data_IF_244400928317
#
_entry.id   IF_244400928317
#
_cell.length_a   1.000
_cell.length_b   1.000
_cell.length_c   1.000
_cell.angle_alpha   90.00
_cell.angle_beta   90.00
_cell.angle_gamma   90.00
#
_symmetry.space_group_name_H-M   'P 1'
#
loop_
_entity.id
_entity.type
_entity.pdbx_description
1 polymer ?
#
# COMPACT_ATOMS: atom_id res chain seq x y z
N UNK A 1 4.27 -11.80 -16.95
CA UNK A 1 3.00 -10.93 -16.36
C UNK A 1 3.05 -10.66 -15.38
N UNK A 2 3.43 -9.81 -15.08
CA UNK A 2 3.54 -8.74 -13.92
C UNK A 2 2.35 -7.74 -13.41
N UNK A 3 1.65 -8.46 -12.44
CA UNK A 3 0.51 -7.30 -11.89
C UNK A 3 0.98 -6.88 -11.40
N UNK A 4 1.04 -5.10 -11.88
CA UNK A 4 1.19 -4.11 -10.79
C UNK A 4 0.09 -4.16 -9.94
N UNK A 5 0.50 -4.08 -8.50
CA UNK A 5 -0.92 -3.79 -7.74
C UNK A 5 -1.11 -2.48 -7.72
N UNK A 6 -1.92 -1.36 -8.42
CA UNK A 6 -1.98 -0.34 -7.65
C UNK A 6 -3.03 0.30 -6.87
N UNK A 7 -1.83 0.12 -5.54
CA UNK A 7 -2.29 0.46 -4.17
C UNK A 7 -2.48 2.13 -4.12
N UNK A 8 -4.19 2.29 -4.40
CA UNK A 8 -4.63 3.76 -4.53
C UNK A 8 -4.86 4.15 -3.21
N UNK A 9 -3.66 4.72 -2.33
CA UNK A 9 -3.83 5.33 -1.45
C UNK A 9 -4.54 6.61 -1.42
N UNK A 10 -5.36 6.85 -0.68
CA UNK A 10 -5.89 8.33 -0.17
C UNK A 10 -4.67 9.08 0.29
N UNK A 11 -4.40 9.52 -0.34
CA UNK A 11 -2.98 10.87 0.08
C UNK A 11 -3.61 11.70 0.69
N UNK A 12 -3.68 12.47 2.00
CA UNK A 12 -4.24 13.60 2.21
C UNK A 12 -3.00 15.12 1.98
N UNK A 13 -2.04 14.96 1.14
CA UNK A 13 -1.41 16.14 1.52
C UNK A 13 -0.03 15.72 0.02
N UNK A 14 0.36 16.81 -0.96
CA UNK A 14 0.65 17.32 -1.95
C UNK A 14 2.38 16.33 -1.94
N UNK A 15 2.93 16.74 -0.46
CA UNK A 15 3.87 16.18 0.35
C UNK A 15 4.26 14.85 0.48
N UNK A 16 3.32 13.81 0.98
CA UNK A 16 3.13 12.42 0.88
C UNK A 16 3.38 11.85 -0.98
N UNK A 17 2.81 12.40 -1.81
CA UNK A 17 2.62 12.12 -3.07
C UNK A 17 4.13 12.66 -3.49
N UNK A 18 4.24 13.52 -2.95
CA UNK A 18 6.02 13.93 -3.40
C UNK A 18 6.96 12.58 -2.43
N UNK A 19 6.46 12.32 -1.60
CA UNK A 19 7.11 10.97 -1.09
C UNK A 19 6.55 9.48 -1.41
N UNK A 20 6.25 8.96 -2.46
CA UNK A 20 6.00 7.96 -3.02
C UNK A 20 6.81 8.10 -4.28
N UNK A 21 6.97 8.73 -4.50
CA UNK A 21 8.21 8.87 -6.04
C UNK A 21 9.51 9.43 -5.21
N UNK A 22 9.87 9.62 -4.37
CA UNK A 22 11.06 9.55 -3.60
C UNK A 22 11.14 8.02 -3.01
N UNK A 23 11.56 7.40 -4.57
CA UNK A 23 12.04 5.82 -4.38
C UNK A 23 11.68 5.54 -3.21
N UNK A 24 10.49 4.60 -3.66
CA UNK A 24 9.89 3.68 -2.94
C UNK A 24 11.26 2.59 -2.68
N UNK A 25 12.34 2.78 -2.04
CA UNK A 25 13.33 1.69 -1.82
C UNK A 25 12.32 1.46 -0.27
N UNK A 26 12.10 0.30 -0.76
CA UNK A 26 11.07 -0.74 0.34
C UNK A 26 11.64 -0.90 1.18
N UNK A 27 12.37 0.27 1.95
CA UNK A 27 12.83 0.51 3.57
C UNK A 27 11.61 1.02 4.23
N UNK A 28 11.12 -0.36 4.92
CA UNK A 28 10.04 -0.99 5.61
C UNK A 28 11.06 0.14 6.89
N UNK A 29 10.54 0.99 7.67
CA UNK A 29 10.86 1.84 9.23
C UNK A 29 10.22 1.16 10.04
N UNK A 30 11.38 1.16 11.53
CA UNK A 30 10.87 0.77 12.41
C UNK A 30 8.93 1.64 12.38
N UNK A 31 9.20 3.01 12.11
CA UNK A 31 8.01 3.71 12.17
C UNK A 31 6.66 2.93 11.61
N UNK A 32 7.09 2.88 10.49
CA UNK A 32 6.21 2.01 9.40
C UNK A 32 5.41 0.43 10.05
N UNK A 33 6.36 -0.16 10.57
CA UNK A 33 5.93 -1.02 11.40
C UNK A 33 5.35 -1.01 12.59
N UNK A 34 5.11 0.09 13.16
CA UNK A 34 4.50 0.49 14.40
C UNK A 34 5.44 -0.20 15.50
N UNK A 35 6.48 -0.26 15.38
CA UNK A 35 7.65 -0.52 15.92
C UNK A 35 8.35 0.35 17.09
N UNK A 36 8.21 0.31 18.50
CA UNK A 36 8.86 0.73 19.43
C UNK A 36 10.25 0.21 20.19
N UNK A 37 10.65 1.20 20.35
CA UNK A 37 12.46 0.56 21.05
C UNK A 37 13.45 0.27 19.93
N UNK A 38 14.47 0.12 20.06
CA UNK A 38 15.55 -0.32 19.22
C UNK A 38 15.78 -1.61 18.73
N UNK A 39 14.60 -1.83 18.47
CA UNK A 39 14.53 -3.24 17.20
C UNK A 39 15.65 -3.44 16.44
N UNK A 40 16.22 -4.41 16.39
CA UNK A 40 17.46 -5.45 15.46
C UNK A 40 16.23 -5.92 14.50
N UNK A 41 15.92 -6.77 14.44
CA UNK A 41 15.11 -7.50 14.09
C UNK A 41 13.35 -8.00 14.37
N UNK A 42 13.00 -8.04 13.42
CA UNK A 42 11.31 -8.25 13.47
C UNK A 42 11.18 -9.56 12.34
N UNK A 43 9.74 -10.54 12.60
CA UNK A 43 9.02 -11.27 11.64
C UNK A 43 7.94 -11.92 12.85
N UNK A 44 7.05 -11.85 11.19
CA UNK A 44 5.88 -12.09 11.60
C UNK A 44 5.22 -13.42 11.27
N UNK A 45 5.13 -14.69 12.22
CA UNK A 45 4.04 -16.02 11.55
C UNK A 45 2.60 -16.20 12.06
N UNK A 46 2.04 -17.17 11.28
CA UNK A 46 0.70 -17.11 11.30
C UNK A 46 0.94 -18.58 11.55
N UNK A 47 -0.53 -19.33 12.21
CA UNK A 47 -0.80 -20.37 12.54
C UNK A 47 -2.62 -20.30 13.10
N UNK A 48 -2.70 -21.67 12.64
CA UNK A 48 -4.12 -22.35 13.32
C UNK A 48 -3.87 -21.93 14.61
N UNK A 49 -4.96 -21.19 15.15
CA UNK A 49 -4.74 -21.75 16.47
C UNK A 49 -5.66 -22.96 17.17
N UNK A 50 -5.19 -23.58 18.49
CA UNK A 50 -5.91 -25.13 19.03
C UNK A 50 -5.56 -24.56 19.84
N UNK A 51 -7.03 -25.21 20.48
CA UNK A 51 -7.55 -25.31 22.11
C UNK A 51 -7.21 -26.47 22.40
N UNK A 52 -5.53 -26.28 23.86
CA UNK A 52 -5.53 -27.43 24.13
C UNK A 52 -5.34 -27.57 25.90
N UNK A 53 -6.20 -28.14 26.79
CA UNK A 53 -6.23 -28.48 28.16
C UNK A 53 -6.48 -26.81 28.44
N UNK A 54 -7.66 -25.79 27.78
CA UNK A 54 -7.72 -24.80 28.07
C UNK A 54 -6.36 -24.21 28.09
N UNK A 55 -5.45 -24.16 27.05
CA UNK A 55 -4.16 -23.13 26.88
C UNK A 55 -5.04 -22.97 25.17
N UNK A 56 -4.60 -22.19 24.67
CA UNK A 56 -4.50 -21.65 23.16
C UNK A 56 -2.77 -22.09 22.50
N UNK A 57 -2.61 -23.11 21.63
CA UNK A 57 -1.27 -23.11 21.45
C UNK A 57 -1.16 -23.07 20.19
N UNK A 58 -0.17 -22.94 19.50
CA UNK A 58 0.29 -22.98 18.09
C UNK A 58 -0.08 -24.45 16.86
N UNK A 59 -1.13 -23.95 16.46
CA UNK A 59 -1.57 -25.56 15.48
C UNK A 59 -0.67 -25.44 14.12
N UNK A 60 -1.19 -26.18 13.09
CA UNK A 60 -0.86 -25.83 11.75
C UNK A 60 -0.28 -24.65 11.04
N UNK A 61 1.24 -24.13 10.83
CA UNK A 61 1.22 -23.20 10.35
C UNK A 61 0.30 -22.80 8.70
N UNK A 62 -0.52 -21.38 8.98
CA UNK A 62 -0.76 -21.10 7.73
C UNK A 62 -0.09 -21.01 6.68
N UNK A 63 0.26 -21.47 5.92
CA UNK A 63 0.66 -21.45 4.72
C UNK A 63 0.01 -20.93 3.37
N UNK A 64 1.02 -20.42 2.29
CA UNK A 64 0.27 -19.17 1.57
C UNK A 64 -0.91 -20.70 0.65
N UNK A 65 -1.71 -19.87 0.40
CA UNK A 65 -3.00 -20.87 -0.16
C UNK A 65 -2.32 -21.27 -1.76
N UNK A 66 -2.18 -22.28 -1.90
CA UNK A 66 -1.69 -23.08 -3.62
C UNK A 66 -2.48 -22.35 -4.50
N UNK A 67 -1.62 -21.81 -5.91
CA UNK A 67 -1.90 -20.96 -6.52
C UNK A 67 -3.56 -21.52 -7.49
N UNK A 68 -3.80 -22.41 -7.08
CA UNK A 68 -5.18 -23.83 -7.40
C UNK A 68 -6.43 -23.24 -6.81
N UNK A 69 -6.52 -22.74 -5.96
CA UNK A 69 -7.48 -22.27 -5.33
C UNK A 69 -7.89 -21.02 -5.33
N UNK A 70 -8.43 -20.47 -6.62
CA UNK A 70 -8.73 -18.93 -7.14
C UNK A 70 -9.90 -18.30 -6.21
N UNK A 71 -9.52 -17.90 -4.68
CA UNK A 71 -10.06 -16.78 -4.10
C UNK A 71 -11.18 -15.73 -5.06
N UNK A 72 -12.27 -15.80 -4.86
CA UNK A 72 -12.60 -14.71 -5.71
C UNK A 72 -12.37 -13.94 -4.64
N UNK A 73 -11.47 -12.42 -5.39
CA UNK A 73 -11.31 -11.26 -5.06
C UNK A 73 -12.31 -10.40 -4.44
N UNK A 74 -12.59 -10.35 -3.13
CA UNK A 74 -13.02 -9.80 -2.48
C UNK A 74 -12.41 -8.44 -2.10
N UNK A 75 -12.74 -7.15 -2.82
CA UNK A 75 -11.83 -5.58 -2.69
C UNK A 75 -11.97 -5.33 -1.35
N UNK A 76 -12.87 -5.71 -0.60
CA UNK A 76 -13.15 -5.26 0.63
C UNK A 76 -12.03 -5.42 1.36
N UNK A 77 -11.23 -6.22 1.65
CA UNK A 77 -10.06 -6.34 2.45
C UNK A 77 -8.64 -5.92 2.31
N UNK A 78 -8.91 -5.08 1.43
CA UNK A 78 -7.61 -4.19 1.01
C UNK A 78 -7.43 -3.67 1.93
N UNK A 79 -7.71 -2.94 2.89
CA UNK A 79 -7.56 -1.09 3.09
C UNK A 79 -7.39 -1.28 4.94
N UNK A 80 -6.82 -2.29 5.55
CA UNK A 80 -6.63 -2.25 7.04
C UNK A 80 -5.00 -2.71 6.68
N UNK A 81 -4.27 -1.76 6.74
CA UNK A 81 -2.20 -1.89 6.64
C UNK A 81 -2.41 -2.30 8.31
N UNK A 82 -2.83 -2.69 8.89
CA UNK A 82 -2.33 -2.71 10.57
C UNK A 82 -2.87 -3.91 10.67
N UNK A 83 -3.57 -5.09 9.69
CA UNK A 83 -3.99 -6.22 9.59
C UNK A 83 -3.95 -6.98 8.86
N UNK A 84 -3.93 -6.73 7.64
CA UNK A 84 -4.00 -7.36 6.10
C UNK A 84 -2.15 -7.65 5.77
N UNK A 85 -1.45 -7.81 6.31
CA UNK A 85 -0.60 -8.60 6.21
C UNK A 85 -0.70 -10.00 6.52
N UNK A 86 -1.91 -10.37 6.69
CA UNK A 86 -2.36 -12.05 7.26
C UNK A 86 -2.63 -12.64 5.69
N UNK A 87 -2.98 -12.40 4.99
CA UNK A 87 -3.72 -13.04 3.64
C UNK A 87 -2.01 -13.74 2.58
N UNK A 88 -1.10 -12.72 2.96
CA UNK A 88 0.13 -13.20 2.08
C UNK A 88 1.33 -13.66 3.03
N UNK A 89 0.62 -15.00 2.88
CA UNK A 89 1.90 -15.88 4.00
C UNK A 89 3.41 -16.47 3.26
N UNK A 90 3.92 -15.15 2.77
CA UNK A 90 4.96 -14.68 2.26
C UNK A 90 5.72 -14.18 3.77
N UNK A 91 6.81 -15.24 4.52
CA UNK A 91 7.33 -14.83 5.66
C UNK A 91 8.31 -13.72 5.35
N UNK A 92 7.92 -12.30 6.14
CA UNK A 92 9.12 -11.42 5.98
C UNK A 92 10.24 -11.63 7.10
N UNK A 93 11.11 -11.49 6.91
CA UNK A 93 12.04 -10.87 8.09
C UNK A 93 13.30 -9.58 7.91
N UNK A 94 12.96 -8.59 9.02
CA UNK A 94 13.45 -7.29 8.65
C UNK A 94 14.97 -7.19 9.51
N UNK A 95 16.16 -6.83 9.35
CA UNK A 95 16.71 -5.89 10.19
C UNK A 95 17.13 -4.73 10.50
N UNK A 96 17.32 -4.30 11.44
CA UNK A 96 17.73 -2.62 11.38
C UNK A 96 18.92 -2.62 11.84
N UNK A 97 19.49 -1.43 11.60
CA UNK A 97 20.52 -0.88 12.26
C UNK A 97 20.30 -0.54 13.60
N UNK A 98 21.28 0.07 14.94
CA UNK A 98 20.54 0.90 15.45
C UNK A 98 20.30 2.44 15.28
N UNK A 99 19.69 2.78 14.09
CA UNK A 99 19.66 3.99 13.90
C UNK A 99 18.18 3.84 12.99
N UNK A 100 17.54 2.44 13.10
CA UNK A 100 16.25 2.23 13.35
C UNK A 100 16.20 2.06 11.06
N UNK A 101 17.46 1.96 10.55
CA UNK A 101 16.89 1.70 9.07
C UNK A 101 17.48 0.59 8.79
N UNK A 102 16.62 -0.52 7.68
CA UNK A 102 16.03 -1.54 7.43
C UNK A 102 18.00 -1.66 6.35
N UNK A 103 18.26 -2.88 7.17
CA UNK A 103 19.31 -3.38 6.15
C UNK A 103 19.50 -4.85 5.57
N UNK A 104 18.40 -5.30 5.78
CA UNK A 104 18.31 -6.45 4.64
C UNK A 104 16.60 -7.21 5.21
N UNK A 105 15.75 -7.32 4.18
CA UNK A 105 14.91 -8.17 4.63
C UNK A 105 15.07 -9.31 4.05
N UNK A 106 14.74 -10.58 4.23
CA UNK A 106 14.60 -11.87 3.92
C UNK A 106 13.00 -12.51 3.75
N UNK A 107 12.45 -13.14 2.82
CA UNK A 107 11.27 -13.59 2.47
C UNK A 107 11.36 -14.82 2.48
N UNK A 108 10.71 -15.79 3.44
CA UNK A 108 10.53 -17.24 3.08
C UNK A 108 9.30 -17.77 2.52
N UNK A 109 9.47 -19.06 2.25
CA UNK A 109 7.98 -19.71 1.35
C UNK A 109 7.12 -20.54 2.72
N UNK A 110 7.49 -20.80 3.70
CA UNK A 110 7.05 -21.34 5.34
C UNK A 110 8.08 -20.78 6.45
N UNK A 111 7.45 -21.09 7.73
CA UNK A 111 8.38 -20.91 8.65
C UNK A 111 9.20 -21.71 9.18
N UNK A 112 9.04 -22.92 8.60
CA UNK A 112 9.78 -24.25 8.50
C UNK A 112 11.06 -24.17 7.61
N UNK A 113 11.14 -23.10 6.68
CA UNK A 113 12.09 -23.18 5.61
C UNK A 113 13.44 -22.38 6.25
N UNK A 114 14.27 -22.85 5.83
CA UNK A 114 15.32 -22.78 6.82
C UNK A 114 16.22 -21.58 6.12
N UNK A 115 15.90 -21.53 4.93
CA UNK A 115 16.64 -20.64 4.10
C UNK A 115 16.09 -19.86 3.51
N UNK A 116 16.15 -18.49 2.79
CA UNK A 116 14.83 -17.74 2.48
C UNK A 116 15.30 -17.76 0.79
N UNK A 117 14.11 -17.63 0.35
CA UNK A 117 13.98 -17.96 -1.32
C UNK A 117 14.10 -16.05 -1.74
N UNK A 118 14.12 -15.37 -0.23
CA UNK A 118 14.28 -13.77 -1.29
C UNK A 118 15.09 -13.35 -0.29
N UNK A 119 16.57 -12.58 -0.72
CA UNK A 119 17.36 -11.90 0.27
C UNK A 119 17.44 -10.28 -0.60
N UNK A 120 17.31 -9.17 0.42
CA UNK A 120 17.47 -8.26 0.09
C UNK A 120 18.42 -7.32 1.31
N UNK A 121 19.53 -6.90 0.15
CA UNK A 121 20.53 -6.57 1.54
C UNK A 121 20.52 -4.49 1.08
N UNK A 122 20.21 -3.49 1.99
CA UNK A 122 20.50 -2.12 1.85
C UNK A 122 21.87 -1.46 2.06
N UNK A 123 22.33 -1.26 1.08
CA UNK A 123 23.82 -0.60 1.59
C UNK A 123 23.65 0.67 1.71
N UNK A 124 24.22 1.43 2.53
CA UNK A 124 24.30 2.93 3.11
C UNK A 124 25.64 3.54 2.23
N UNK A 125 25.69 3.78 2.45
CA UNK A 125 27.09 5.04 2.20
C UNK A 125 26.87 6.53 2.90
N UNK A 126 27.68 7.18 3.38
CA UNK A 126 27.63 8.53 4.55
C UNK A 126 25.79 8.34 4.57
N UNK A 127 25.46 7.49 5.38
CA UNK A 127 24.07 7.69 5.81
C UNK A 127 22.55 7.66 4.94
N UNK A 128 23.12 7.57 3.34
CA UNK A 128 22.40 7.38 2.23
C UNK A 128 22.43 5.94 1.66
N UNK A 129 20.89 5.67 1.37
CA UNK A 129 21.25 4.60 0.61
C UNK A 129 21.91 4.71 -0.60
N UNK A 130 23.00 4.14 -0.56
CA UNK A 130 23.79 3.77 -2.44
C UNK A 130 23.53 2.71 -2.70
N UNK A 131 23.06 1.65 -2.72
CA UNK A 131 22.99 0.19 -3.02
C UNK A 131 21.68 -1.13 -2.45
N UNK A 132 20.87 -1.52 -3.45
CA UNK A 132 19.78 -2.25 -2.71
C UNK A 132 20.31 -4.05 -3.93
N UNK A 133 20.79 -4.88 -3.05
CA UNK A 133 21.28 -5.45 -3.62
C UNK A 133 19.86 -7.20 -3.54
N UNK A 134 18.98 -7.29 -4.23
CA UNK A 134 18.23 -8.48 -3.89
C UNK A 134 18.51 -9.86 -4.92
N UNK A 135 17.97 -10.83 -4.18
CA UNK A 135 18.56 -12.19 -4.61
C UNK A 135 17.12 -13.26 -4.68
N UNK A 136 16.88 -13.50 -5.53
CA UNK A 136 15.57 -14.37 -5.49
C UNK A 136 16.12 -15.50 -6.06
N UNK A 137 15.54 -16.68 -5.48
CA UNK A 137 15.64 -18.56 -5.28
C UNK A 137 14.86 -19.20 -6.18
N UNK A 138 14.57 -19.51 -7.38
CA UNK A 138 13.74 -20.15 -8.40
C UNK A 138 13.97 -21.77 -8.50
N UNK A 139 13.22 -22.36 -8.62
CA UNK A 139 13.65 -24.00 -8.78
C UNK A 139 14.83 -23.61 -10.23
N UNK A 140 14.19 -22.83 -11.06
CA UNK A 140 15.14 -22.75 -12.32
C UNK A 140 16.44 -21.83 -12.64
N UNK A 141 16.57 -21.39 -11.26
CA UNK A 141 18.03 -20.57 -10.61
C UNK A 141 17.93 -19.46 -10.28
N UNK A 142 18.96 -18.72 -9.59
CA UNK A 142 19.16 -16.97 -9.07
C UNK A 142 18.54 -16.23 -9.69
N UNK A 143 17.76 -15.43 -9.52
CA UNK A 143 18.12 -14.05 -10.19
C UNK A 143 18.60 -13.10 -9.03
N UNK A 144 19.37 -12.30 -9.80
CA UNK A 144 20.16 -11.13 -9.27
C UNK A 144 19.42 -9.69 -9.50
N UNK A 145 19.04 -9.17 -8.42
CA UNK A 145 19.21 -7.51 -9.29
C UNK A 145 19.85 -6.66 -8.04
N UNK A 146 20.80 -6.15 -8.71
CA UNK A 146 21.04 -4.80 -8.15
C UNK A 146 20.90 -3.42 -8.46
N UNK A 147 20.54 -2.55 -7.57
CA UNK A 147 19.90 -1.22 -7.86
C UNK A 147 21.09 -0.23 -7.50
N UNK A 148 21.31 0.46 -7.79
CA UNK A 148 22.78 1.56 -7.65
C UNK A 148 22.39 2.74 -7.87
N UNK A 149 22.39 3.60 -6.78
CA UNK A 149 21.77 4.63 -6.55
C UNK A 149 23.03 6.15 -6.98
N UNK A 150 23.01 7.26 -7.44
CA UNK A 150 23.64 8.25 -7.65
C UNK A 150 23.25 9.49 -6.73
N UNK A 151 24.14 10.16 -6.47
CA UNK A 151 23.08 11.40 -6.12
C UNK A 151 23.92 12.86 -6.53
N UNK A 152 23.56 13.69 -6.30
CA UNK A 152 23.93 14.94 -6.90
C UNK A 152 23.23 16.07 -6.04
N UNK A 153 24.11 16.87 -5.21
CA UNK A 153 23.80 17.83 -4.15
C UNK A 153 22.84 17.21 -2.97
N UNK A 154 22.84 15.75 -2.64
CA UNK A 154 22.29 15.01 -1.82
C UNK A 154 20.70 14.28 -1.82
N UNK A 155 20.42 14.75 -3.52
CA UNK A 155 19.52 14.30 -4.38
C UNK A 155 19.49 13.21 -5.21
N UNK A 156 18.44 12.43 -5.67
CA UNK A 156 18.97 10.71 -6.64
C UNK A 156 19.42 11.63 -7.11
N UNK A 157 20.14 11.21 -8.62
CA UNK A 157 20.03 12.21 -9.82
C UNK A 157 19.41 10.40 -10.39
N UNK A 158 20.09 9.50 -10.08
CA UNK A 158 19.76 8.39 -10.89
C UNK A 158 19.73 7.40 -10.04
N UNK A 159 19.53 5.61 -11.11
CA UNK A 159 18.96 4.92 -10.01
C UNK A 159 19.08 3.86 -11.49
N UNK A 160 20.26 2.77 -11.36
CA UNK A 160 20.66 1.88 -12.55
C UNK A 160 20.33 0.32 -11.96
N UNK A 161 19.49 -0.54 -12.10
CA UNK A 161 18.88 -1.30 -11.96
C UNK A 161 19.45 -2.75 -12.84
N UNK A 162 20.32 -3.58 -12.46
CA UNK A 162 20.89 -4.79 -13.60
C UNK A 162 20.10 -6.05 -12.74
N UNK A 163 19.50 -7.18 -13.54
CA UNK A 163 19.24 -8.01 -13.62
C UNK A 163 20.37 -9.25 -14.07
N UNK A 164 20.99 -10.07 -13.11
CA UNK A 164 22.06 -10.87 -13.75
C UNK A 164 23.42 -10.22 -14.15
N UNK A 165 23.76 -9.04 -13.83
CA UNK A 165 24.33 -8.53 -13.95
C UNK A 165 24.11 -7.62 -15.47
N UNK A 166 23.13 -7.30 -16.44
CA UNK A 166 23.24 -6.95 -17.51
C UNK A 166 22.21 -5.99 -17.01
N UNK A 167 22.15 -4.70 -17.81
CA UNK A 167 21.17 -3.84 -17.50
C UNK A 167 19.71 -3.97 -17.62
N UNK A 168 19.02 -3.63 -16.37
CA UNK A 168 17.71 -3.70 -16.34
C UNK A 168 16.74 -2.69 -16.49
N UNK A 169 17.07 -1.80 -16.15
CA UNK A 169 15.86 -0.49 -16.03
C UNK A 169 16.63 0.42 -15.19
N UNK A 170 16.99 1.84 -16.15
CA UNK A 170 17.77 3.48 -15.60
C UNK A 170 16.37 4.04 -15.03
N UNK A 171 16.61 4.92 -13.76
CA UNK A 171 15.54 5.87 -13.49
C UNK A 171 16.44 7.30 -13.60
N UNK A 172 15.57 7.84 -14.38
CA UNK A 172 16.46 9.57 -14.34
C UNK A 172 15.49 10.51 -13.18
N UNK A 173 16.65 11.22 -12.35
CA UNK A 173 15.88 12.28 -11.69
C UNK A 173 15.44 13.55 -12.40
N UNK A 174 15.27 14.52 -12.75
CA UNK A 174 15.20 15.78 -12.58
C UNK A 174 14.70 17.05 -12.03
N UNK A 175 15.85 17.48 -11.73
CA UNK A 175 15.01 18.65 -10.64
C UNK A 175 15.20 20.26 -11.51
N UNK A 176 14.44 21.39 -11.31
CA UNK A 176 14.47 22.63 -11.43
C UNK A 176 14.10 23.15 -9.98
N UNK A 177 14.86 24.44 -9.70
CA UNK A 177 14.71 25.39 -9.08
C UNK A 177 14.70 24.95 -7.10
N UNK A 178 15.35 23.20 -6.98
CA UNK A 178 15.07 22.95 -6.13
C UNK A 178 13.68 21.56 -5.83
N UNK A 179 13.24 21.78 -6.73
CA UNK A 179 11.72 20.88 -6.72
C UNK A 179 12.38 19.91 -7.64
N UNK A 180 11.60 18.23 -7.50
CA UNK A 180 11.66 17.20 -8.66
C UNK A 180 10.78 17.87 -9.63
N UNK A 181 11.20 18.13 -11.16
CA UNK A 181 10.30 18.35 -12.06
C UNK A 181 9.70 16.96 -12.94
N UNK A 182 10.75 15.90 -12.86
CA UNK A 182 10.69 14.72 -13.50
C UNK A 182 11.20 13.44 -13.43
N UNK A 183 10.77 12.19 -13.32
CA UNK A 183 11.47 10.80 -13.22
C UNK A 183 10.98 10.40 -14.74
N UNK A 184 12.13 9.75 -15.24
CA UNK A 184 11.86 9.01 -16.66
C UNK A 184 12.89 7.66 -16.29
N UNK A 185 11.92 6.57 -16.11
CA UNK A 185 12.38 4.91 -16.21
C UNK A 185 12.40 4.84 -17.71
N UNK A 186 13.56 3.89 -17.82
CA UNK A 186 14.18 3.25 -19.15
C UNK A 186 14.10 1.56 -19.07
N UNK A 187 13.84 0.83 -19.82
CA UNK A 187 14.02 -0.31 -20.14
C UNK A 187 15.12 -1.22 -20.41
N UNK A 188 16.11 -1.91 -20.34
CA UNK A 188 16.90 -1.89 -21.24
C UNK A 188 17.03 -1.86 -22.51
N UNK A 189 16.53 -1.68 -23.54
CA UNK A 189 16.89 -1.34 -24.55
C UNK A 189 16.54 -0.21 -24.89
N UNK A 190 16.64 1.03 -23.70
CA UNK A 190 16.58 2.48 -23.08
C UNK A 190 15.19 2.94 -23.95
N UNK A 191 14.27 2.53 -24.07
CA UNK A 191 13.31 3.11 -24.25
C UNK A 191 12.17 3.15 -22.95
N UNK A 192 11.77 4.57 -23.13
CA UNK A 192 11.25 5.24 -21.81
C UNK A 192 9.76 4.45 -21.71
N UNK A 193 9.87 3.55 -20.54
CA UNK A 193 8.37 2.68 -19.96
C UNK A 193 7.39 3.33 -19.24
N UNK A 194 7.96 4.47 -18.32
CA UNK A 194 7.63 5.68 -17.58
C UNK A 194 7.83 6.65 -17.55
N UNK A 195 6.70 7.84 -17.24
CA UNK A 195 7.46 9.21 -16.99
C UNK A 195 6.26 9.93 -16.17
N UNK A 196 6.92 10.69 -14.96
CA UNK A 196 6.28 11.11 -14.40
C UNK A 196 7.05 12.60 -14.14
N UNK A 197 5.81 13.53 -14.70
CA UNK A 197 5.99 15.26 -14.61
C UNK A 197 5.24 16.04 -13.53
N UNK A 198 6.01 16.56 -13.32
CA UNK A 198 5.51 17.60 -12.06
C UNK A 198 5.58 18.88 -11.92
N UNK A 199 4.26 19.97 -12.11
CA UNK A 199 4.58 20.92 -11.89
C UNK A 199 4.32 21.74 -10.90
N UNK A 200 4.99 22.98 -10.52
CA UNK A 200 5.02 23.55 -9.66
C UNK A 200 4.57 25.23 -9.99
N UNK A 201 3.81 25.83 -9.46
CA UNK A 201 3.92 27.65 -8.72
C UNK A 201 4.64 27.69 -7.68
N UNK A 202 6.06 28.25 -7.60
CA UNK A 202 6.84 28.34 -6.49
C UNK A 202 7.55 27.10 -5.68
N UNK A 203 6.88 26.98 -4.98
CA UNK A 203 7.13 25.50 -4.38
C UNK A 203 6.06 24.99 -4.04
N UNK A 204 5.22 24.82 -4.48
CA UNK A 204 3.64 24.10 -4.18
C UNK A 204 3.49 23.30 -5.55
N UNK A 205 3.25 22.30 -5.32
CA UNK A 205 2.88 21.23 -6.06
C UNK A 205 1.47 21.43 -6.70
N UNK A 206 1.43 21.51 -8.46
CA UNK A 206 0.25 22.12 -8.61
C UNK A 206 -0.91 21.08 -9.37
N UNK A 207 0.60 20.17 -10.20
CA UNK A 207 0.21 19.33 -11.16
C UNK A 207 1.12 18.15 -10.83
N UNK A 208 0.90 16.78 -10.83
CA UNK A 208 1.11 15.65 -11.32
C UNK A 208 0.70 14.85 -12.61
N UNK A 209 1.71 14.10 -13.33
CA UNK A 209 1.12 13.67 -14.90
C UNK A 209 2.20 12.34 -14.75
N UNK A 210 1.58 11.10 -14.72
CA UNK A 210 2.08 10.04 -15.08
C UNK A 210 1.82 9.41 -16.14
N UNK A 211 2.87 8.68 -16.84
CA UNK A 211 2.70 8.13 -18.12
C UNK A 211 3.13 7.48 -17.86
N UNK A 212 2.62 5.92 -18.30
CA UNK A 212 3.45 4.41 -19.28
C UNK A 212 3.22 4.27 -20.15
N UNK A 213 3.98 3.88 -21.09
CA UNK A 213 4.24 3.75 -22.30
C UNK A 213 4.35 2.02 -22.56
N UNK A 214 3.99 1.88 -23.62
CA UNK A 214 3.84 0.17 -24.44
C UNK A 214 4.69 0.29 -25.83
N UNK A 215 5.68 -0.85 -26.03
CA UNK A 215 6.15 -0.83 -27.13
C UNK A 215 5.82 -2.12 -27.97
N UNK A 216 5.03 -1.79 -28.92
CA UNK A 216 5.77 -3.03 -30.04
C UNK A 216 6.06 -3.62 -31.12
N UNK A 217 6.93 -4.72 -31.43
CA UNK A 217 7.74 -4.93 -31.73
C UNK A 217 7.82 -4.52 -33.43
N UNK A 218 6.59 -3.84 -33.90
CA UNK A 218 6.93 -3.45 -35.38
C UNK A 218 6.49 -1.85 -35.44
N UNK A 219 6.98 -1.45 -34.24
CA UNK A 219 6.63 0.17 -34.51
C UNK A 219 7.51 0.83 -34.08
N UNK A 220 8.04 2.03 -34.41
CA UNK A 220 9.55 2.53 -33.93
C UNK A 220 9.01 3.67 -32.77
N UNK A 221 7.89 3.86 -32.58
CA UNK A 221 6.97 4.64 -31.52
C UNK A 221 6.63 4.17 -30.83
N UNK A 222 6.49 4.37 -29.01
CA UNK A 222 5.89 3.84 -27.86
C UNK A 222 4.62 4.31 -27.87
N UNK A 223 3.68 3.81 -27.25
CA UNK A 223 2.02 4.05 -27.48
C UNK A 223 2.13 4.11 -25.69
N UNK A 224 1.27 5.39 -25.46
CA UNK A 224 0.75 5.58 -24.07
C UNK A 224 0.11 4.20 -23.41
N UNK A 225 -0.26 3.59 -22.56
CA UNK A 225 -0.49 2.81 -22.30
C UNK A 225 -1.63 3.25 -21.23
N UNK A 226 -0.82 3.81 -20.46
CA UNK A 226 -1.98 4.64 -19.22
C UNK A 226 -1.41 5.84 -18.86
N UNK A 227 -2.52 6.88 -18.52
CA UNK A 227 -1.93 8.09 -18.42
C UNK A 227 -2.91 8.61 -17.12
N UNK A 228 -2.18 9.82 -16.30
CA UNK A 228 -2.70 9.50 -14.91
C UNK A 228 -2.72 11.32 -14.51
N UNK A 229 -3.61 11.80 -14.21
CA UNK A 229 -3.35 13.31 -13.88
C UNK A 229 -3.80 13.70 -12.35
N UNK A 230 -3.48 14.34 -11.93
CA UNK A 230 -3.85 14.80 -10.69
C UNK A 230 -3.24 16.38 -10.39
N UNK A 231 -4.21 16.96 -9.81
CA UNK A 231 -4.38 18.68 -9.90
C UNK A 231 -4.57 19.22 -8.22
N UNK A 232 -3.75 19.65 -7.80
CA UNK A 232 -3.91 20.51 -6.28
C UNK A 232 -4.15 21.87 -6.43
N UNK A 233 -4.75 22.08 -5.12
CA UNK A 233 -5.47 23.44 -5.14
C UNK A 233 -4.11 24.18 -4.05
N UNK A 234 -4.65 25.64 -3.74
CA UNK A 234 -3.26 25.94 -3.03
C UNK A 234 -3.13 25.23 -1.95
N UNK A 235 -3.77 24.85 -1.19
CA UNK A 235 -3.54 24.68 0.32
C UNK A 235 -2.91 23.16 -0.27
N UNK A 236 -2.36 22.38 -1.22
CA UNK A 236 -1.94 20.84 -1.42
C UNK A 236 -3.00 19.82 -1.52
N UNK A 237 -3.96 20.09 -1.31
CA UNK A 237 -5.34 19.11 -1.24
C UNK A 237 -5.48 18.50 -2.72
N UNK A 238 -5.85 17.51 -3.03
CA UNK A 238 -5.81 16.81 -4.33
C UNK A 238 -7.12 17.14 -4.95
N UNK A 239 -7.94 18.15 -5.41
CA UNK A 239 -8.99 18.52 -6.21
C UNK A 239 -9.44 17.61 -7.39
N UNK A 240 -8.28 16.64 -8.37
CA UNK A 240 -8.67 16.65 -9.46
C UNK A 240 -8.04 15.24 -9.62
N UNK A 241 -8.65 14.39 -10.51
CA UNK A 241 -7.76 12.94 -10.59
C UNK A 241 -8.65 12.48 -12.05
N UNK A 242 -7.45 12.18 -12.78
CA UNK A 242 -8.03 11.78 -14.23
C UNK A 242 -7.00 10.36 -14.52
N UNK A 243 -7.77 8.99 -14.53
CA UNK A 243 -7.17 8.07 -15.01
C UNK A 243 -7.53 7.38 -16.21
N UNK A 244 -6.68 7.13 -17.42
CA UNK A 244 -7.04 6.49 -18.36
C UNK A 244 -6.02 5.61 -18.96
N UNK A 245 -6.53 4.18 -19.28
CA UNK A 245 -5.77 2.77 -19.73
C UNK A 245 -6.20 2.38 -20.80
N UNK A 246 -5.47 1.92 -21.31
CA UNK A 246 -6.06 0.52 -23.01
C UNK A 246 -6.10 -0.28 -22.46
N UNK A 247 -7.10 -1.04 -22.53
CA UNK A 247 -7.45 -2.88 -22.82
C UNK A 247 -7.39 -2.88 -24.25
N UNK A 248 -6.78 -3.57 -24.85
CA UNK A 248 -7.19 -3.90 -26.28
C UNK A 248 -7.43 -2.59 -26.89
N UNK A 249 -8.35 -2.22 -27.75
CA UNK A 249 -8.74 -1.16 -28.52
C UNK A 249 -9.49 0.06 -27.60
N UNK A 250 -10.10 -0.47 -26.13
CA UNK A 250 -11.07 0.43 -25.38
C UNK A 250 -10.25 1.37 -24.22
N UNK A 251 -10.38 2.27 -24.23
CA UNK A 251 -9.62 3.52 -23.41
C UNK A 251 -11.27 3.38 -21.81
N UNK A 252 -10.51 2.84 -20.83
CA UNK A 252 -11.30 3.05 -19.68
C UNK A 252 -10.74 4.43 -19.16
N UNK A 253 -11.70 4.84 -18.66
CA UNK A 253 -11.00 6.30 -18.39
C UNK A 253 -12.08 6.52 -16.92
N UNK A 254 -11.59 6.95 -15.67
CA UNK A 254 -11.92 7.62 -14.22
C UNK A 254 -11.93 9.03 -13.93
N UNK A 255 -13.05 9.54 -13.74
CA UNK A 255 -12.36 11.20 -13.05
C UNK A 255 -12.90 10.93 -11.55
N UNK A 256 -12.03 11.60 -10.90
CA UNK A 256 -12.49 11.81 -9.62
C UNK A 256 -12.52 13.69 -9.59
N UNK A 257 -13.43 14.50 -8.81
CA UNK A 257 -13.03 15.79 -8.60
C UNK A 257 -13.70 15.61 -7.04
N UNK A 258 -12.94 16.20 -6.11
CA UNK A 258 -12.94 16.79 -4.77
C UNK A 258 -13.23 17.73 -4.56
N UNK A 259 -14.22 18.12 -3.26
CA UNK A 259 -13.99 19.60 -2.94
C UNK A 259 -14.18 19.53 -1.21
N UNK A 260 -12.89 20.47 -1.16
CA UNK A 260 -12.78 20.78 0.84
C UNK A 260 -13.60 21.85 1.49
N UNK A 261 -13.78 21.82 2.61
CA UNK A 261 -13.74 22.64 3.33
C UNK A 261 -13.09 23.64 3.26
N UNK A 262 -12.97 24.73 4.17
CA UNK A 262 -11.98 25.62 4.80
C UNK A 262 -10.64 25.43 5.49
N UNK A 263 -11.28 24.49 5.90
CA UNK A 263 -10.05 23.85 7.01
C UNK A 263 -9.25 22.87 6.33
N UNK A 264 -9.66 22.44 4.71
CA UNK A 264 -8.81 21.56 4.15
C UNK A 264 -9.58 20.24 3.97
N UNK A 265 -10.72 19.83 4.70
CA UNK A 265 -11.17 18.69 5.03
C UNK A 265 -12.00 18.26 3.34
N UNK A 266 -11.89 16.92 3.38
CA UNK A 266 -12.62 16.42 2.02
C UNK A 266 -14.68 16.81 2.30
N UNK A 267 -15.11 17.11 1.91
CA UNK A 267 -16.75 17.28 1.96
C UNK A 267 -17.14 16.80 0.83
N UNK A 268 -16.80 16.53 -0.51
CA UNK A 268 -17.38 15.51 -1.39
C UNK A 268 -16.33 15.21 -2.25
N UNK A 269 -16.64 14.30 -2.72
CA UNK A 269 -15.83 13.46 -3.97
C UNK A 269 -16.81 12.74 -5.38
N UNK A 270 -16.63 13.43 -6.50
CA UNK A 270 -17.43 12.58 -7.41
C UNK A 270 -16.42 11.72 -8.18
N UNK A 271 -16.72 10.57 -8.34
CA UNK A 271 -15.76 9.28 -9.44
C UNK A 271 -17.34 9.43 -10.68
N UNK A 272 -16.61 9.80 -12.14
CA UNK A 272 -17.12 9.40 -13.36
C UNK A 272 -16.36 8.36 -13.97
N UNK A 273 -16.87 7.45 -14.23
CA UNK A 273 -15.52 6.05 -14.95
C UNK A 273 -16.82 5.94 -16.34
N UNK A 274 -16.00 5.72 -17.26
CA UNK A 274 -16.17 5.53 -18.43
C UNK A 274 -15.40 4.93 -19.45
N UNK A 275 -16.16 3.92 -20.45
CA UNK A 275 -15.12 3.13 -21.37
C UNK A 275 -15.59 4.41 -22.87
N UNK A 276 -14.22 4.36 -23.49
CA UNK A 276 -14.22 5.45 -24.58
C UNK A 276 -13.75 4.55 -26.09
N UNK A 277 -14.16 4.57 -26.92
CA UNK A 277 -14.01 3.73 -28.17
C UNK A 277 -14.67 4.31 -29.49
N UNK A 278 -13.51 4.38 -30.58
CA UNK A 278 -13.84 4.92 -31.84
C UNK A 278 -14.86 6.45 -31.93
N UNK A 279 -14.05 7.42 -30.93
CA UNK A 279 -14.90 8.63 -30.88
C UNK A 279 -16.04 8.78 -29.84
N UNK A 280 -16.51 7.22 -28.94
CA UNK A 280 -17.54 7.15 -28.21
C UNK A 280 -17.92 6.85 -26.89
N UNK A 281 -18.51 7.30 -26.15
CA UNK A 281 -18.12 7.80 -24.48
C UNK A 281 -19.52 6.51 -24.33
N UNK A 282 -19.59 5.41 -23.22
CA UNK A 282 -20.46 4.19 -23.14
C UNK A 282 -20.02 3.71 -21.14
N UNK A 283 -20.83 2.95 -21.35
CA UNK A 283 -20.98 2.34 -20.08
C UNK A 283 -20.47 3.36 -18.59
N UNK A 284 -21.39 4.27 -18.50
CA UNK A 284 -20.73 5.59 -17.54
C UNK A 284 -21.54 5.15 -16.38
N UNK A 285 -20.58 4.93 -15.56
CA UNK A 285 -21.35 5.18 -14.04
C UNK A 285 -20.87 6.37 -12.88
N UNK A 286 -21.43 6.66 -12.12
CA UNK A 286 -21.28 7.50 -11.26
C UNK A 286 -21.26 7.65 -9.75
N UNK A 287 -20.38 7.40 -8.88
CA UNK A 287 -20.46 7.23 -8.02
C UNK A 287 -20.01 8.52 -6.91
N UNK A 288 -20.89 9.06 -5.77
CA UNK A 288 -20.97 10.50 -5.21
C UNK A 288 -20.08 9.98 -3.87
N UNK A 289 -19.42 10.39 -3.30
CA UNK A 289 -19.03 10.21 -1.21
C UNK A 289 -19.24 11.60 -0.68
N UNK A 290 -19.88 11.24 -0.20
CA UNK A 290 -20.02 12.53 1.20
C UNK A 290 -19.58 12.53 2.19
N UNK A 291 -18.58 13.15 2.91
CA UNK A 291 -17.99 13.45 4.04
C UNK A 291 -18.82 14.15 5.11
N UNK A 292 -19.27 13.96 6.36
CA UNK A 292 -19.39 14.84 7.20
C UNK A 292 -18.56 14.01 8.28
N UNK A 293 -18.25 15.47 9.28
CA UNK A 293 -17.25 15.58 10.10
C UNK A 293 -18.06 16.05 11.97
N UNK A 294 -17.44 15.48 12.99
CA UNK A 294 -18.28 15.63 14.04
C UNK A 294 -17.29 17.40 14.62
N UNK A 295 -18.14 17.84 16.08
CA UNK A 295 -17.41 19.12 16.68
C UNK A 295 -16.08 19.08 16.52
N UNK A 296 -14.95 18.03 16.62
CA UNK A 296 -13.64 17.66 17.13
C UNK A 296 -12.63 17.79 15.34
N UNK A 297 -13.24 17.83 14.35
CA UNK A 297 -12.92 17.52 13.02
C UNK A 297 -13.03 16.01 12.59
N UNK A 298 -13.12 15.20 13.27
CA UNK A 298 -12.96 13.92 12.81
C UNK A 298 -14.09 13.01 11.71
N UNK A 299 -13.67 12.35 11.26
CA UNK A 299 -14.76 11.89 10.23
C UNK A 299 -16.22 11.32 10.85
N UNK A 300 -17.31 11.65 10.90
CA UNK A 300 -18.35 11.14 11.70
C UNK A 300 -19.78 9.77 10.71
N UNK A 301 -19.39 10.37 9.22
CA UNK A 301 -20.15 9.52 8.33
C UNK A 301 -19.54 9.89 6.86
N UNK A 302 -19.84 8.87 6.29
CA UNK A 302 -19.55 8.76 4.86
C UNK A 302 -20.08 8.22 4.13
N UNK A 303 -20.50 8.83 3.44
CA UNK A 303 -21.90 8.36 2.21
C UNK A 303 -21.46 7.95 0.88
N UNK A 304 -21.63 6.67 0.33
CA UNK A 304 -21.47 6.45 -0.73
C UNK A 304 -22.68 6.31 -1.63
N UNK A 305 -22.83 7.37 -2.69
CA UNK A 305 -24.05 7.58 -3.48
C UNK A 305 -23.98 6.96 -4.46
N UNK A 306 -25.09 6.52 -5.35
CA UNK A 306 -25.45 6.90 -6.62
C UNK A 306 -25.71 8.34 -7.68
N UNK A 307 -25.33 8.38 -8.96
CA UNK A 307 -26.01 9.65 -9.72
C UNK A 307 -26.88 10.58 -8.88
N UNK A 308 -27.64 9.72 -8.46
CA UNK A 308 -29.38 10.20 -8.58
C UNK A 308 -28.87 10.75 -6.61
N UNK A 309 -27.95 10.61 -5.83
CA UNK A 309 -27.86 11.07 -4.68
C UNK A 309 -28.02 10.03 -3.95
N UNK A 310 -28.78 9.05 -3.91
CA UNK A 310 -29.57 8.02 -3.02
C UNK A 310 -28.34 7.21 -3.06
N UNK A 311 -27.83 6.78 -1.30
CA UNK A 311 -26.82 6.07 -0.63
C UNK A 311 -26.74 4.71 -1.10
N UNK A 312 -25.80 4.07 -1.51
CA UNK A 312 -26.07 2.26 -1.65
C UNK A 312 -25.01 2.08 -0.35
N UNK A 313 -24.32 2.83 0.28
CA UNK A 313 -23.54 2.65 1.83
C UNK A 313 -23.03 3.73 2.66
N UNK A 314 -23.15 3.38 3.40
CA UNK A 314 -23.28 4.43 4.52
C UNK A 314 -22.40 3.90 6.03
N UNK A 315 -20.94 4.40 6.25
CA UNK A 315 -20.16 4.48 7.04
C UNK A 315 -20.25 5.11 8.34
N UNK A 316 -20.75 4.88 9.23
CA UNK A 316 -20.58 6.01 10.16
C UNK A 316 -19.17 5.44 11.81
N UNK A 317 -18.88 6.35 11.97
CA UNK A 317 -17.83 6.51 13.53
C UNK A 317 -18.12 6.83 14.85
N UNK A 318 -17.76 6.68 15.49
CA UNK A 318 -18.04 6.62 17.04
C UNK A 318 -16.81 6.67 17.51
N UNK A 319 -16.49 7.74 18.19
CA UNK A 319 -15.38 7.88 18.92
C UNK A 319 -15.40 8.03 21.23
N UNK A 320 -14.73 7.26 20.91
CA UNK A 320 -14.52 7.47 22.63
C UNK A 320 -13.21 7.38 23.05
N UNK A 321 -12.40 8.35 24.14
CA UNK A 321 -11.17 8.22 24.69
C UNK A 321 -10.40 7.20 23.78
N UNK A 322 -9.86 6.08 23.66
CA UNK A 322 -9.01 5.55 23.42
C UNK A 322 -9.86 4.34 22.20
N UNK A 323 -10.91 4.42 22.05
CA UNK A 323 -12.01 3.74 21.11
C UNK A 323 -12.62 4.19 19.98
N UNK A 324 -12.58 3.47 19.07
CA UNK A 324 -13.19 3.80 17.43
C UNK A 324 -14.48 2.57 17.56
N UNK A 325 -15.05 2.97 16.91
CA UNK A 325 -16.61 2.24 16.06
C UNK A 325 -16.90 2.53 14.74
N UNK A 326 -16.60 1.55 14.35
CA UNK A 326 -16.85 1.74 13.08
C UNK A 326 -17.93 0.91 12.49
N UNK A 327 -19.06 1.54 11.53
CA UNK A 327 -20.11 0.85 11.50
C UNK A 327 -20.59 0.84 9.66
N UNK A 328 -20.32 0.02 8.71
CA UNK A 328 -20.80 0.17 7.28
C UNK A 328 -22.52 -0.98 7.40
N UNK A 329 -23.04 -0.14 6.86
CA UNK A 329 -24.48 0.10 5.96
C UNK A 329 -25.05 -0.67 4.42
N UNK A 330 -24.71 -1.34 4.47
CA UNK A 330 -25.35 -1.58 2.58
C UNK A 330 -26.60 -1.41 2.82
N UNK A 331 -27.58 -0.13 1.95
CA UNK A 331 -28.58 0.05 2.29
C UNK A 331 -28.88 -0.85 0.78
N UNK A 332 -28.64 -1.58 0.10
CA UNK A 332 -29.28 -2.04 -0.95
C UNK A 332 -29.13 -3.70 0.05
N UNK A 333 -28.72 -4.41 0.37
CA UNK A 333 -28.96 -5.58 1.21
C UNK A 333 -29.09 -5.94 2.81
N UNK A 334 -29.70 -4.18 3.32
CA UNK A 334 -29.71 -4.12 4.68
C UNK A 334 -28.86 -4.58 5.51
N UNK A 335 -27.20 -4.62 5.11
CA UNK A 335 -26.44 -5.48 5.83
C UNK A 335 -25.67 -4.60 6.72
N UNK A 336 -24.90 -4.78 8.17
CA UNK A 336 -24.49 -3.86 8.67
C UNK A 336 -23.58 -5.16 9.24
N UNK A 337 -22.15 -4.31 8.91
CA UNK A 337 -20.69 -4.69 9.59
C UNK A 337 -20.27 -4.12 10.49
N UNK A 338 -19.65 -4.13 12.03
CA UNK A 338 -19.32 -3.19 12.96
C UNK A 338 -17.95 -3.64 12.94
N UNK A 339 -17.07 -2.92 13.06
CA UNK A 339 -15.61 -3.43 13.44
C UNK A 339 -14.88 -2.13 14.57
N UNK A 340 -14.55 -2.84 16.25
CA UNK A 340 -14.26 -1.97 17.01
C UNK A 340 -12.71 -2.03 16.96
N UNK A 341 -12.26 -0.60 17.24
CA UNK A 341 -10.84 -0.65 16.74
C UNK A 341 -10.23 0.15 18.87
N UNK A 342 -9.66 -0.43 19.60
CA UNK A 342 -9.02 0.02 20.34
C UNK A 342 -7.59 0.13 20.95
N UNK A 343 -7.20 1.49 20.82
CA UNK A 343 -6.14 2.35 20.41
C UNK A 343 -5.18 1.82 19.17
N UNK A 344 -6.21 2.31 17.89
CA UNK A 344 -5.96 1.89 16.88
C UNK A 344 -5.60 0.50 16.70
N UNK A 345 -5.79 -0.40 17.19
CA UNK A 345 -6.02 -2.03 17.23
C UNK A 345 -7.15 -2.69 16.92
N UNK A 346 -7.77 -3.58 15.82
CA UNK A 346 -9.08 -3.73 15.35
C UNK A 346 -8.86 -5.26 17.02
N UNK A 347 -9.94 -5.20 17.93
CA UNK A 347 -10.38 -5.98 19.15
C UNK A 347 -11.46 -6.44 18.47
N UNK A 348 -12.33 -6.33 17.93
CA UNK A 348 -14.00 -6.86 17.11
C UNK A 348 -14.38 -6.50 16.01
N UNK A 349 -14.46 -7.73 15.23
CA UNK A 349 -15.78 -7.06 13.97
C UNK A 349 -17.16 -8.50 13.84
N UNK A 350 -18.19 -7.58 13.65
CA UNK A 350 -19.01 -8.16 13.48
C UNK A 350 -19.36 -8.51 12.19
N UNK A 351 -19.77 -9.15 11.79
CA UNK A 351 -20.22 -9.60 9.94
C UNK A 351 -21.77 -9.58 9.63
N UNK A 352 -22.34 -9.11 8.85
CA UNK A 352 -23.65 -9.29 8.43
C UNK A 352 -24.05 -10.81 8.74
N UNK A 353 -24.04 -11.96 8.19
CA UNK A 353 -24.19 -13.09 8.62
C UNK A 353 -24.44 -13.30 9.97
N UNK A 354 -23.76 -12.58 11.14
CA UNK A 354 -23.58 -12.60 12.72
C UNK A 354 -22.67 -13.53 12.80
N UNK A 355 -21.45 -13.50 12.19
CA UNK A 355 -20.51 -14.05 12.58
C UNK A 355 -19.59 -12.63 13.45
N UNK A 356 -19.46 -13.05 14.56
CA UNK A 356 -18.57 -12.41 15.57
C UNK A 356 -16.79 -12.86 15.92
N UNK A 357 -15.93 -11.96 15.32
CA UNK A 357 -14.46 -11.74 15.09
C UNK A 357 -14.08 -11.13 16.52
N UNK A 358 -12.95 -11.92 17.36
CA UNK A 358 -11.90 -11.19 18.53
C UNK A 358 -11.06 -11.26 18.46
N UNK A 359 -10.28 -10.25 18.96
CA UNK A 359 -8.44 -10.06 18.04
C UNK A 359 -7.89 -10.07 20.03
N UNK A 360 -7.74 -10.89 20.61
CA UNK A 360 -7.13 -10.64 21.75
C UNK A 360 -4.98 -10.67 21.35
N UNK A 361 -4.64 -9.55 21.92
CA UNK A 361 -3.08 -9.45 21.70
C UNK A 361 -2.52 -9.20 23.12
N UNK A 362 -1.50 -9.50 23.01
CA UNK A 362 -0.12 -9.48 24.19
C UNK A 362 0.84 -8.98 23.58
N UNK A 363 1.45 -8.22 24.58
CA UNK A 363 2.47 -7.26 24.18
C UNK A 363 3.58 -7.63 24.92
N UNK A 364 4.92 -7.30 24.68
CA UNK A 364 5.83 -7.10 25.01
C UNK A 364 6.37 -5.85 26.29
N UNK A 365 7.22 -6.25 26.62
CA UNK A 365 8.05 -5.09 28.10
C UNK A 365 8.11 -3.36 26.95
N UNK A 366 8.15 -3.49 25.65
CA UNK A 366 8.18 -2.34 24.93
C UNK A 366 7.04 -1.96 24.51
N UNK A 367 6.06 -2.51 24.35
CA UNK A 367 4.18 -2.22 24.00
C UNK A 367 4.37 -2.35 22.40
N UNK A 368 5.38 -3.77 21.78
CA UNK A 368 4.79 -3.84 20.83
C UNK A 368 3.97 -5.22 21.19
N UNK A 369 2.96 -5.37 20.01
CA UNK A 369 2.37 -6.85 20.26
C UNK A 369 3.22 -7.52 19.54
N UNK A 370 3.36 -9.05 20.53
CA UNK A 370 3.95 -10.31 20.08
C UNK A 370 3.26 -11.56 19.90
N UNK A 371 2.02 -11.13 20.16
CA UNK A 371 1.01 -12.13 19.52
C UNK A 371 -0.25 -11.74 19.38
N UNK A 372 -1.40 -12.04 19.04
CA UNK A 372 -2.55 -11.76 18.39
C UNK A 372 -3.41 -13.36 18.44
N UNK A 373 -4.36 -13.28 19.11
CA UNK A 373 -5.04 -14.49 18.64
C UNK A 373 -6.78 -14.31 18.31
N UNK A 374 -6.74 -14.70 17.42
CA UNK A 374 -8.35 -14.20 16.50
C UNK A 374 -9.33 -15.80 16.78
N UNK A 375 -10.22 -15.06 17.42
CA UNK A 375 -11.67 -15.94 17.94
C UNK A 375 -12.23 -15.50 16.71
N UNK A 376 -13.28 -16.96 16.05
CA UNK A 376 -14.76 -16.56 15.92
C UNK A 376 -15.74 -17.11 16.24
N UNK A 377 -16.69 -16.63 16.42
CA UNK A 377 -17.64 -17.04 17.68
C UNK A 377 -17.56 -18.10 18.81
N UNK A 378 -16.12 -17.34 19.69
CA UNK A 378 -15.66 -17.29 20.73
C UNK A 378 -14.67 -18.87 19.98
N UNK A 379 -14.48 -19.43 19.04
CA UNK A 379 -13.92 -20.77 18.78
C UNK A 379 -12.30 -19.87 18.20
N UNK A 380 -11.14 -19.91 18.84
CA UNK A 380 -9.62 -19.72 18.57
C UNK A 380 -9.57 -20.61 16.83
N UNK A 381 -9.80 -19.82 15.80
CA UNK A 381 -9.36 -20.03 14.71
C UNK A 381 -7.81 -19.95 14.09
N UNK A 382 -7.07 -18.65 13.99
CA UNK A 382 -6.15 -18.01 14.27
C UNK A 382 -5.32 -17.58 15.13
N UNK A 383 -3.87 -17.63 15.17
CA UNK A 383 -2.75 -17.44 15.67
C UNK A 383 -1.67 -16.74 14.98
N UNK A 384 -1.27 -15.48 15.19
CA UNK A 384 -0.50 -14.31 14.60
C UNK A 384 0.77 -14.37 15.61
N UNK A 385 1.93 -15.00 15.74
CA UNK A 385 3.33 -14.66 16.42
C UNK A 385 4.19 -13.41 15.59
N UNK A 386 4.55 -12.46 16.59
CA UNK A 386 5.54 -11.32 15.95
C UNK A 386 6.64 -12.07 16.98
N UNK A 387 8.18 -12.03 16.15
CA UNK A 387 9.17 -12.25 17.34
C UNK A 387 10.34 -11.24 17.07
N UNK A 388 10.41 -10.17 18.05
CA UNK A 388 11.37 -8.84 18.47
C UNK A 388 12.34 -9.14 18.82
N UNK A 389 13.12 -9.06 18.01
CA UNK A 389 14.63 -8.55 18.91
C UNK A 389 15.32 -7.56 18.57
N UNK A 390 16.33 -7.60 19.80
CA UNK A 390 16.23 -5.90 20.25
C UNK A 390 17.67 -5.81 20.74
N UNK A 391 18.46 -4.53 19.78
CA UNK A 391 19.66 -3.90 20.22
C UNK A 391 20.14 -4.58 21.28
N UNK A 392 21.05 -4.83 21.90
CA UNK A 392 21.88 -4.88 23.03
C UNK A 392 22.47 -3.58 23.07
N UNK A 393 22.20 -2.62 24.40
CA UNK A 393 22.73 -1.68 24.79
C UNK A 393 24.59 -1.90 25.30
N UNK A 394 25.09 -1.88 24.23
CA UNK A 394 26.24 -2.16 25.10
C UNK A 394 27.19 -1.03 25.82
#
# INVERSE_FOLDING_TARGET
MFYFVNCLFFITNAQEYKSRITIDTDTISLKSLGLKGKVSSVSDFSFIAVEKNGSIIKGAEIESIPDDKKLKWDNSLYWDRNILSGFWTIKYKYYFDIKGRNTQKEEYKSSKAKTPYGIYNYIYNNGRLSEVKQKITFVEGDIMLDSKYTYEDKKVKQIDTYRNYEMWERTLFEYEEGNLKSVKIFNSDADLSEMYVYEYSGKKLVSARIVEMEYYEEEEKGHIKSEKIIKFDNQGNEVYEYSKYLIEDTYYIDEFNTEYNGLGKKIKSVREGYKYKDGNKFDTHINIYKYIYDDKNRIKEVYSCKKDETPFNITKYEYSEDTIIKENLSTEDNEISKETYFKGLLIKKEEPNGDVFEYKYTFDGKENWVKVIEYKNTIPIKMRVREIKYHINK
#
